data_IF_582550344698
#
_entry.id   IF_582550344698
#
_cell.length_a   1.000
_cell.length_b   1.000
_cell.length_c   1.000
_cell.angle_alpha   90.00
_cell.angle_beta   90.00
_cell.angle_gamma   90.00
#
_symmetry.space_group_name_H-M   'P 1'
#
loop_
_entity.id
_entity.type
_entity.pdbx_description
1 polymer ?
#
# COMPACT_ATOMS: atom_id res chain seq x y z
N UNK A 1 -45.26 28.01 15.34
CA UNK A 1 -44.70 26.83 14.15
C UNK A 1 -43.87 26.50 14.34
N UNK A 2 -43.59 25.13 15.07
CA UNK A 2 -42.81 24.52 14.83
C UNK A 2 -42.45 23.59 13.18
N UNK A 3 -41.62 23.89 12.31
CA UNK A 3 -41.56 23.07 11.37
C UNK A 3 -41.24 21.95 11.61
N UNK A 4 -41.60 20.93 11.01
CA UNK A 4 -41.21 19.29 10.88
C UNK A 4 -39.88 19.73 10.28
N UNK A 5 -38.60 19.35 10.98
CA UNK A 5 -37.94 18.94 9.91
C UNK A 5 -37.59 17.62 9.88
N UNK A 6 -37.99 17.34 8.63
CA UNK A 6 -37.80 15.79 7.81
C UNK A 6 -36.22 15.15 8.07
N UNK A 7 -35.65 14.93 9.30
CA UNK A 7 -34.69 14.20 8.96
C UNK A 7 -34.30 13.06 8.07
N UNK A 8 -34.07 13.70 6.51
CA UNK A 8 -33.66 12.43 5.75
C UNK A 8 -32.49 11.65 6.54
N UNK A 9 -32.76 10.12 6.38
CA UNK A 9 -31.75 9.26 6.69
C UNK A 9 -30.80 9.20 5.34
N UNK A 10 -29.38 9.94 5.34
CA UNK A 10 -28.71 9.74 4.31
C UNK A 10 -27.95 8.71 5.09
N UNK A 11 -27.77 7.89 5.73
CA UNK A 11 -26.76 6.95 5.87
C UNK A 11 -26.85 5.65 5.28
N UNK A 12 -28.34 5.62 4.51
CA UNK A 12 -27.64 4.61 3.42
C UNK A 12 -26.63 4.93 1.89
N UNK A 13 -26.83 6.29 1.72
CA UNK A 13 -25.78 6.57 0.95
C UNK A 13 -24.06 7.09 1.49
N UNK A 14 -24.00 6.91 2.70
CA UNK A 14 -22.86 6.86 3.14
C UNK A 14 -22.12 5.58 2.71
N UNK A 15 -20.67 5.95 2.19
CA UNK A 15 -20.03 5.03 1.72
C UNK A 15 -19.69 3.63 2.54
N UNK A 16 -19.52 3.89 3.93
CA UNK A 16 -19.75 3.25 4.96
C UNK A 16 -21.05 2.49 5.63
N UNK A 17 -22.20 3.13 5.43
CA UNK A 17 -23.32 2.76 5.91
C UNK A 17 -23.31 2.58 7.58
N UNK A 18 -22.67 3.60 8.62
CA UNK A 18 -22.80 3.14 9.59
C UNK A 18 -23.48 4.05 10.42
N UNK A 19 -24.95 3.53 10.91
CA UNK A 19 -25.81 4.16 11.77
C UNK A 19 -25.13 4.84 12.48
N UNK A 20 -24.03 4.46 13.38
CA UNK A 20 -23.72 5.36 14.20
C UNK A 20 -21.73 5.52 14.35
N UNK A 21 -21.39 6.39 14.57
CA UNK A 21 -20.03 7.05 15.08
C UNK A 21 -19.55 5.98 16.22
N UNK A 22 -18.66 5.14 15.52
CA UNK A 22 -17.92 4.79 17.01
C UNK A 22 -17.33 5.66 17.46
N UNK A 23 -16.99 5.63 18.65
CA UNK A 23 -16.31 6.36 19.70
C UNK A 23 -14.37 5.65 19.49
N UNK A 24 -13.48 6.76 19.55
CA UNK A 24 -12.24 6.19 19.05
C UNK A 24 -12.12 5.63 19.95
N UNK A 25 -12.21 5.19 21.37
CA UNK A 25 -11.68 4.83 22.67
C UNK A 25 -11.82 2.90 22.38
N UNK A 26 -12.58 2.21 21.00
CA UNK A 26 -13.02 1.32 21.12
C UNK A 26 -12.92 0.37 19.70
N UNK A 27 -11.66 1.41 19.30
CA UNK A 27 -10.58 1.19 17.75
C UNK A 27 -9.72 -0.17 18.65
N UNK A 28 -10.32 -1.46 18.35
CA UNK A 28 -9.28 -2.43 18.40
C UNK A 28 -7.85 -1.93 18.20
N UNK A 29 -6.94 -1.86 19.32
CA UNK A 29 -5.55 -1.90 19.00
C UNK A 29 -5.22 -2.97 17.76
N UNK A 30 -5.35 -2.77 17.04
CA UNK A 30 -4.54 -3.36 16.32
C UNK A 30 -2.92 -3.54 16.53
N UNK A 31 -2.69 -4.50 17.10
CA UNK A 31 -1.37 -4.56 17.05
C UNK A 31 -0.67 -4.30 15.69
N UNK A 32 0.36 -3.17 16.09
CA UNK A 32 0.71 -2.83 14.72
C UNK A 32 2.11 -3.63 14.54
N UNK A 33 2.08 -4.58 13.43
CA UNK A 33 3.22 -5.07 13.11
C UNK A 33 3.80 -3.99 12.77
N UNK A 34 5.16 -4.43 13.87
CA UNK A 34 6.65 -3.51 13.31
C UNK A 34 7.31 -3.76 12.01
N UNK A 35 7.09 -2.96 11.49
CA UNK A 35 8.19 -2.89 10.20
C UNK A 35 9.71 -3.33 10.52
N UNK A 36 10.39 -4.18 10.21
CA UNK A 36 11.52 -4.36 11.02
C UNK A 36 12.47 -3.46 9.96
N UNK A 37 13.41 -2.74 10.67
CA UNK A 37 14.22 -1.45 10.25
C UNK A 37 13.58 -0.47 9.39
N UNK A 38 12.08 0.03 9.45
CA UNK A 38 11.72 1.03 8.48
C UNK A 38 12.56 2.24 8.33
N UNK A 39 12.89 2.51 7.31
CA UNK A 39 13.47 4.22 6.77
C UNK A 39 12.24 4.84 6.52
N UNK A 40 11.97 6.01 7.33
CA UNK A 40 10.96 7.21 6.89
C UNK A 40 11.19 8.14 5.71
N UNK A 41 9.86 7.83 5.39
CA UNK A 41 10.13 8.70 3.74
C UNK A 41 10.59 9.86 3.84
N UNK A 42 10.66 10.78 4.89
CA UNK A 42 11.61 11.79 5.15
C UNK A 42 12.59 11.88 4.77
N UNK A 43 13.35 10.68 5.16
CA UNK A 43 15.19 10.69 4.69
C UNK A 43 14.92 10.13 3.57
N UNK A 44 13.88 10.15 2.02
CA UNK A 44 14.25 9.74 1.23
C UNK A 44 14.61 11.21 0.63
N UNK A 45 15.45 10.12 -0.49
CA UNK A 45 16.67 11.22 -1.13
C UNK A 45 15.82 12.16 -2.38
N UNK A 46 16.79 13.02 -2.44
CA UNK A 46 15.76 14.26 -3.01
C UNK A 46 15.69 13.86 -5.17
N UNK A 47 16.51 12.79 -5.47
CA UNK A 47 16.59 12.67 -6.77
C UNK A 47 15.61 12.00 -6.87
N UNK A 48 15.13 10.79 -5.93
CA UNK A 48 13.26 10.14 -5.89
C UNK A 48 12.17 10.98 -5.89
N UNK A 49 12.14 12.08 -5.28
CA UNK A 49 11.13 13.55 -5.37
C UNK A 49 11.37 13.61 -6.43
N UNK A 50 12.43 13.80 -7.52
CA UNK A 50 12.49 14.93 -8.56
C UNK A 50 11.72 14.31 -9.80
N UNK A 51 11.87 12.92 -9.85
CA UNK A 51 11.23 12.11 -10.90
C UNK A 51 11.56 12.20 -11.83
N UNK A 52 12.97 12.67 -12.09
CA UNK A 52 13.54 12.61 -13.11
C UNK A 52 14.32 11.54 -13.78
N UNK A 53 15.17 10.70 -12.54
CA UNK A 53 15.73 9.26 -12.78
C UNK A 53 14.67 8.05 -12.63
N UNK A 54 14.69 7.07 -13.74
CA UNK A 54 13.73 6.11 -13.46
C UNK A 54 14.86 5.06 -12.65
N UNK A 55 13.55 4.23 -12.36
CA UNK A 55 14.29 2.86 -11.43
C UNK A 55 13.50 3.33 -9.90
N UNK A 56 12.86 4.35 -9.57
CA UNK A 56 12.20 4.29 -7.64
C UNK A 56 10.70 3.94 -8.41
N UNK A 57 10.37 2.64 -7.85
CA UNK A 57 8.88 2.02 -7.49
C UNK A 57 8.11 2.62 -6.25
N UNK A 58 6.94 2.73 -6.52
CA UNK A 58 6.12 2.17 -4.90
C UNK A 58 5.39 1.32 -5.53
N UNK A 59 5.28 0.30 -4.03
CA UNK A 59 4.45 -0.71 -3.87
C UNK A 59 3.79 -0.44 -2.99
N UNK A 60 2.24 -0.88 -3.43
CA UNK A 60 0.92 -0.99 -2.75
C UNK A 60 0.42 -2.37 -3.23
N UNK A 61 -0.81 -2.20 -2.24
CA UNK A 61 -1.57 -3.65 -2.20
C UNK A 61 -3.47 -3.51 -2.26
N UNK A 62 -3.99 -3.34 -3.46
CA UNK A 62 -5.70 -3.19 -3.23
C UNK A 62 -5.97 -4.74 -2.84
N UNK A 63 -7.45 -4.48 -2.01
CA UNK A 63 -7.58 -5.84 -1.62
C UNK A 63 -9.65 -5.59 -2.00
N UNK A 64 -9.60 -6.45 -2.05
CA UNK A 64 -10.93 -6.89 -2.70
C UNK A 64 -11.77 -6.70 -1.06
N UNK A 65 -13.12 -6.48 -1.48
CA UNK A 65 -14.44 -5.83 -0.55
C UNK A 65 -14.61 -7.23 -0.37
N UNK A 66 -14.88 -7.90 -0.83
CA UNK A 66 -16.01 -8.92 -0.82
C UNK A 66 -15.00 -10.54 -1.06
N UNK A 67 -13.27 -10.39 -1.27
CA UNK A 67 -13.41 -11.70 -0.72
C UNK A 67 -11.39 -11.57 -0.24
N UNK A 68 -10.69 -12.72 0.26
CA UNK A 68 -9.77 -12.39 0.47
C UNK A 68 -8.46 -11.93 -0.52
N UNK A 69 -8.55 -12.23 -2.06
CA UNK A 69 -8.11 -11.67 -2.84
C UNK A 69 -7.83 -10.30 -2.59
N UNK A 70 -5.89 -9.82 -3.12
CA UNK A 70 -5.45 -8.73 -3.43
C UNK A 70 -4.82 -8.73 -4.90
N UNK A 71 -4.72 -7.14 -5.35
CA UNK A 71 -3.86 -6.66 -6.20
C UNK A 71 -2.68 -6.16 -5.57
N UNK A 72 -1.16 -7.36 -5.77
CA UNK A 72 -0.25 -6.25 -5.55
C UNK A 72 -0.15 -5.42 -6.61
N UNK A 73 0.35 -3.90 -6.39
CA UNK A 73 0.68 -2.77 -7.45
C UNK A 73 2.41 -2.50 -7.05
N UNK A 74 3.04 -2.46 -8.40
CA UNK A 74 4.38 -2.13 -8.57
C UNK A 74 4.37 -0.38 -9.67
N UNK A 75 4.96 0.69 -9.17
CA UNK A 75 4.34 1.55 -9.86
C UNK A 75 5.93 2.66 -9.99
N UNK A 76 6.54 2.75 -11.16
CA UNK A 76 7.46 2.87 -11.53
C UNK A 76 7.26 4.94 -11.69
N UNK A 77 8.15 5.71 -10.92
CA UNK A 77 7.39 6.92 -10.40
C UNK A 77 8.25 7.93 -11.66
N UNK A 78 8.92 7.84 -12.66
CA UNK A 78 8.85 8.14 -13.59
C UNK A 78 8.72 8.02 -14.60
N UNK A 79 8.73 6.98 -15.13
CA UNK A 79 7.62 6.53 -16.52
C UNK A 79 6.28 6.26 -16.07
N UNK A 80 5.78 6.32 -14.96
CA UNK A 80 4.58 5.69 -14.54
C UNK A 80 3.80 4.35 -14.92
N UNK A 81 5.08 3.65 -15.55
CA UNK A 81 5.17 2.17 -15.55
C UNK A 81 4.38 1.66 -14.66
N UNK A 82 3.51 0.68 -14.88
CA UNK A 82 2.25 -0.49 -14.04
C UNK A 82 2.87 -1.50 -14.11
N UNK A 83 3.03 -2.52 -12.97
CA UNK A 83 2.65 -3.35 -12.74
C UNK A 83 1.52 -4.17 -12.08
N UNK A 84 0.70 -4.90 -12.00
CA UNK A 84 -0.53 -5.90 -11.58
C UNK A 84 -0.15 -7.06 -11.34
N UNK A 85 -0.36 -7.93 -9.98
CA UNK A 85 0.14 -8.72 -9.92
C UNK A 85 -1.41 -9.21 -8.78
N UNK A 86 -2.29 -10.37 -9.15
CA UNK A 86 -3.30 -11.39 -8.71
C UNK A 86 -2.34 -11.49 -7.27
N UNK A 87 -2.43 -11.26 -5.83
CA UNK A 87 -2.30 -12.13 -4.92
C UNK A 87 -3.88 -12.75 -4.41
N UNK A 88 -3.03 -13.82 -3.92
CA UNK A 88 -4.12 -15.25 -3.61
C UNK A 88 -4.59 -14.20 -1.86
N UNK A 89 -4.22 -13.74 -1.14
CA UNK A 89 -4.32 -13.26 -0.14
C UNK A 89 -3.25 -12.12 0.22
N UNK A 90 -3.75 -11.07 1.24
CA UNK A 90 -3.11 -9.99 1.48
C UNK A 90 -1.82 -10.45 2.76
N UNK A 91 -1.01 -11.07 2.03
CA UNK A 91 0.31 -11.16 3.10
C UNK A 91 1.64 -10.94 2.69
N UNK A 92 2.66 -10.84 3.54
CA UNK A 92 4.46 -10.32 3.21
C UNK A 92 4.49 -11.22 1.96
N UNK A 93 4.48 -12.52 2.16
CA UNK A 93 5.08 -13.56 1.34
C UNK A 93 4.54 -13.57 -0.17
N UNK A 94 3.29 -13.02 -0.16
CA UNK A 94 2.46 -12.86 -1.16
C UNK A 94 3.08 -11.80 -2.00
N UNK A 95 3.09 -10.72 -1.27
CA UNK A 95 3.58 -9.37 -1.77
C UNK A 95 5.06 -9.70 -2.68
N UNK A 96 5.94 -10.21 -1.35
CA UNK A 96 7.01 -10.54 -1.81
C UNK A 96 7.53 -10.91 -2.93
N UNK A 97 6.97 -12.12 -3.25
CA UNK A 97 6.63 -13.59 -4.28
C UNK A 97 6.15 -12.51 -5.49
N UNK A 98 5.13 -12.08 -5.64
CA UNK A 98 4.63 -11.40 -6.38
C UNK A 98 5.53 -10.15 -7.06
N UNK A 99 6.49 -9.44 -6.15
CA UNK A 99 7.23 -8.00 -6.10
C UNK A 99 8.61 -8.46 -7.14
N UNK A 100 8.87 -9.76 -6.74
CA UNK A 100 10.28 -10.12 -7.12
C UNK A 100 10.20 -10.82 -8.08
N UNK A 101 9.22 -11.55 -8.82
CA UNK A 101 9.14 -11.88 -9.69
C UNK A 101 8.87 -11.12 -10.31
N UNK A 102 8.61 -9.70 -10.26
CA UNK A 102 7.94 -9.10 -11.95
C UNK A 102 9.06 -8.20 -11.90
N UNK A 103 10.08 -7.41 -10.79
CA UNK A 103 10.74 -6.41 -10.44
C UNK A 103 12.09 -7.31 -11.61
N UNK A 104 12.49 -8.53 -10.73
CA UNK A 104 13.59 -9.44 -11.37
C UNK A 104 13.60 -9.86 -12.83
N UNK A 105 13.00 -9.29 -14.02
CA UNK A 105 13.06 -8.68 -15.29
C UNK A 105 13.56 -7.46 -15.85
N UNK A 106 13.55 -6.50 -14.33
CA UNK A 106 14.14 -5.23 -15.40
C UNK A 106 15.93 -5.60 -15.12
N UNK A 107 16.77 -4.40 -15.54
CA UNK A 107 18.46 -4.70 -15.75
C UNK A 107 18.39 -3.48 -14.12
N UNK A 108 19.43 -4.32 -13.05
CA UNK A 108 19.59 -3.55 -11.67
C UNK A 108 19.80 -1.65 -11.99
N UNK A 109 20.17 -1.19 -13.21
CA UNK A 109 20.12 0.42 -12.90
C UNK A 109 18.60 0.29 -13.10
N UNK A 110 17.68 0.21 -13.35
CA UNK A 110 16.17 0.20 -12.83
C UNK A 110 15.24 0.20 -11.88
N UNK A 111 16.52 -0.67 -10.88
CA UNK A 111 15.51 -1.34 -9.64
C UNK A 111 16.91 -0.41 -8.44
N UNK A 112 16.56 0.71 -8.33
CA UNK A 112 16.98 2.04 -7.45
C UNK A 112 16.81 1.47 -5.84
N UNK A 113 15.36 1.79 -5.99
CA UNK A 113 14.44 1.73 -4.37
C UNK A 113 13.46 1.11 -4.65
N UNK A 114 12.31 0.93 -3.70
CA UNK A 114 10.95 0.68 -3.61
C UNK A 114 10.71 1.33 -2.05
N UNK A 115 9.23 2.16 -2.52
CA UNK A 115 8.69 2.58 -1.11
C UNK A 115 8.10 1.95 -0.88
N UNK A 116 7.30 1.55 0.15
CA UNK A 116 6.23 0.99 0.80
C UNK A 116 5.19 1.86 1.83
N UNK A 117 4.04 1.41 1.62
CA UNK A 117 3.15 2.04 2.74
C UNK A 117 3.14 1.41 4.20
N UNK A 118 2.84 1.64 5.00
CA UNK A 118 3.11 1.50 6.44
C UNK A 118 1.99 -0.01 6.69
N UNK A 119 1.93 -0.82 5.81
CA UNK A 119 1.13 -2.24 5.62
C UNK A 119 1.66 -3.17 6.57
N UNK A 120 1.07 -4.26 6.84
CA UNK A 120 1.10 -5.15 7.33
C UNK A 120 2.29 -6.25 6.76
N UNK A 121 1.65 -6.33 5.19
CA UNK A 121 2.48 -7.25 4.14
C UNK A 121 3.76 -6.54 4.02
N UNK A 122 4.14 -5.61 4.11
CA UNK A 122 5.47 -5.02 3.53
C UNK A 122 6.45 -5.30 4.74
N UNK A 123 6.14 -6.07 5.63
CA UNK A 123 7.31 -6.64 6.82
C UNK A 123 8.29 -7.72 6.39
N UNK A 124 8.09 -8.18 5.26
CA UNK A 124 9.54 -9.12 4.49
C UNK A 124 10.20 -7.62 3.21
N UNK A 125 9.70 -6.53 3.44
CA UNK A 125 10.56 -5.81 2.38
C UNK A 125 12.33 -5.72 2.13
N UNK A 126 12.78 -5.88 3.37
CA UNK A 126 14.58 -6.76 3.46
C UNK A 126 14.81 -7.52 2.89
N UNK A 127 13.74 -8.93 2.42
CA UNK A 127 14.09 -9.79 1.60
C UNK A 127 13.67 -8.97 0.33
N UNK A 128 12.92 -8.41 0.17
CA UNK A 128 12.64 -8.30 -1.24
C UNK A 128 14.00 -7.14 -1.51
N UNK A 129 14.08 -6.04 -1.15
CA UNK A 129 15.10 -5.20 -1.34
C UNK A 129 15.97 -5.94 -1.68
N UNK A 130 16.88 -7.22 -0.71
CA UNK A 130 18.16 -8.03 -0.77
C UNK A 130 17.99 -8.66 -1.74
N UNK A 131 16.56 -9.53 -2.79
CA UNK A 131 16.87 -10.06 -4.09
C UNK A 131 16.97 -9.10 -5.02
N UNK A 132 16.55 -8.01 -5.19
CA UNK A 132 16.43 -6.73 -6.37
C UNK A 132 17.52 -6.22 -5.92
N UNK A 133 18.10 -5.84 -5.22
CA UNK A 133 19.59 -4.93 -5.12
C UNK A 133 18.72 -3.50 -4.95
N UNK A 134 17.77 -3.62 -4.22
CA UNK A 134 16.86 -2.01 -3.89
C UNK A 134 17.63 -1.31 -2.91
N UNK A 135 17.66 -0.21 -2.53
CA UNK A 135 17.04 0.66 -1.00
C UNK A 135 15.61 0.24 -0.64
#
# INVERSE_FOLDING_TARGET
DRSIRTEHNLVPYLARAHKRRRLRTHSHRHKTLHIPRRVSIKERPLEVQTRIQPGHWEADTLISRRSKAALGVALERTTRHLHLAKLPAKTSQSLRCALTRRLSRYPQPLLRSITYDNGCENVEHEYTNKVLGTQ
#
